data_IF_213564670381
#
_entry.id   IF_213564670381
#
_cell.length_a   1.000
_cell.length_b   1.000
_cell.length_c   1.000
_cell.angle_alpha   90.00
_cell.angle_beta   90.00
_cell.angle_gamma   90.00
#
_symmetry.space_group_name_H-M   'P 1'
#
loop_
_entity.id
_entity.type
_entity.pdbx_description
1 polymer ?
#
# COMPACT_ATOMS: atom_id res chain seq x y z
N UNK A 1 7.05 13.08 -1.92
CA UNK A 1 7.37 13.33 0.01
C UNK A 1 8.69 12.15 -0.40
N UNK A 2 8.22 11.07 -0.68
CA UNK A 2 8.64 9.84 0.03
C UNK A 2 10.14 9.15 -0.65
N UNK A 3 9.88 10.09 -1.91
CA UNK A 3 11.66 9.50 -3.08
C UNK A 3 12.87 10.69 -3.04
N UNK A 4 12.07 11.72 -2.36
CA UNK A 4 12.94 12.46 -2.05
C UNK A 4 13.62 12.38 -0.78
N UNK A 5 13.17 11.92 0.57
CA UNK A 5 13.26 11.78 1.77
C UNK A 5 14.07 10.33 1.87
N UNK A 6 13.54 9.12 1.25
CA UNK A 6 14.17 7.90 1.08
C UNK A 6 14.23 7.20 0.12
N UNK A 7 14.44 8.31 -0.87
CA UNK A 7 14.71 7.37 -2.66
C UNK A 7 13.72 6.26 -2.76
N UNK A 8 12.48 6.58 -2.21
CA UNK A 8 11.48 5.31 -2.79
C UNK A 8 10.24 5.85 -3.65
N UNK A 9 9.99 5.46 -5.05
CA UNK A 9 9.31 5.99 -5.80
C UNK A 9 7.89 5.75 -5.24
N UNK A 10 6.74 6.63 -5.96
CA UNK A 10 4.92 6.55 -5.44
C UNK A 10 5.08 5.01 -5.66
N UNK A 11 5.32 4.13 -7.05
CA UNK A 11 5.24 2.99 -7.67
C UNK A 11 5.27 2.03 -6.32
N UNK A 12 6.02 2.33 -4.97
CA UNK A 12 6.61 1.27 -4.24
C UNK A 12 6.04 1.51 -3.01
N UNK A 13 5.00 2.98 -2.83
CA UNK A 13 4.22 2.94 -1.24
C UNK A 13 3.04 2.34 -1.70
N UNK A 14 2.78 1.64 -0.46
CA UNK A 14 1.58 1.08 -0.08
C UNK A 14 1.38 1.83 0.74
N UNK A 15 -0.88 2.36 0.82
CA UNK A 15 -0.77 3.19 2.38
C UNK A 15 -2.82 3.19 1.78
N UNK A 16 -2.88 3.52 3.13
CA UNK A 16 -4.07 4.19 3.15
C UNK A 16 -4.69 4.85 2.12
N UNK A 17 -6.13 4.71 1.27
CA UNK A 17 -6.30 5.72 0.14
C UNK A 17 -8.08 5.79 0.61
N UNK A 18 -8.13 6.52 -0.35
CA UNK A 18 -9.94 7.23 -1.07
C UNK A 18 -9.53 7.28 -2.12
N UNK A 19 -11.26 6.94 -2.64
CA UNK A 19 -11.89 6.25 -3.73
C UNK A 19 -11.03 7.59 -5.04
N UNK A 20 -11.31 7.32 -5.98
CA UNK A 20 -10.67 8.32 -7.07
C UNK A 20 -11.54 7.83 -8.19
N UNK A 21 -12.36 8.62 -8.72
CA UNK A 21 -12.69 8.59 -10.13
C UNK A 21 -12.44 9.72 -11.34
N UNK A 22 -12.22 8.89 -12.43
CA UNK A 22 -11.96 9.64 -13.83
C UNK A 22 -12.78 10.55 -14.27
N UNK A 23 -12.66 11.51 -14.54
CA UNK A 23 -13.40 12.74 -14.93
C UNK A 23 -13.07 13.66 -15.76
N UNK A 24 -13.68 14.49 -16.93
CA UNK A 24 -13.25 15.33 -17.69
C UNK A 24 -14.09 16.77 -17.53
N UNK A 25 -13.19 17.55 -17.75
CA UNK A 25 -13.73 19.00 -16.57
C UNK A 25 -13.92 20.12 -17.92
N UNK A 26 -15.27 20.52 -17.84
CA UNK A 26 -16.21 21.58 -18.88
C UNK A 26 -15.03 21.98 -19.72
N UNK A 27 -13.57 22.35 -19.49
CA UNK A 27 -12.67 22.74 -20.38
C UNK A 27 -11.64 21.51 -21.51
N UNK A 28 -12.40 20.22 -21.26
CA UNK A 28 -12.48 18.81 -22.00
C UNK A 28 -11.16 18.34 -21.07
N UNK A 29 -10.70 18.61 -19.79
CA UNK A 29 -9.62 18.07 -19.42
C UNK A 29 -9.57 16.93 -18.84
N UNK A 30 -8.99 15.33 -18.71
CA UNK A 30 -9.23 14.73 -18.06
C UNK A 30 -8.45 14.67 -17.11
N UNK A 31 -9.39 14.71 -15.42
CA UNK A 31 -8.73 14.22 -14.56
C UNK A 31 -8.89 13.16 -13.63
N UNK A 32 -8.52 12.87 -12.45
CA UNK A 32 -8.76 12.38 -11.50
C UNK A 32 -9.21 12.69 -9.93
N UNK A 33 -10.58 12.29 -9.65
CA UNK A 33 -10.89 13.55 -8.21
C UNK A 33 -10.84 12.28 -7.54
N UNK A 34 -10.40 12.86 -6.15
CA UNK A 34 -10.56 12.74 -5.11
C UNK A 34 -11.73 12.17 -4.30
N UNK A 35 -12.55 11.16 -3.84
CA UNK A 35 -14.14 11.30 -3.39
C UNK A 35 -13.92 11.05 -2.09
N UNK A 36 -14.84 11.69 -1.13
CA UNK A 36 -15.32 11.64 -0.11
C UNK A 36 -15.29 10.34 0.47
N UNK A 37 -14.82 9.50 0.00
CA UNK A 37 -15.17 7.76 0.55
C UNK A 37 -14.09 6.89 0.22
N UNK A 38 -13.81 5.97 1.48
CA UNK A 38 -12.59 5.27 2.08
C UNK A 38 -12.54 4.66 0.71
N UNK A 39 -11.28 4.22 0.37
CA UNK A 39 -10.87 3.02 -0.76
C UNK A 39 -10.22 1.86 0.21
N UNK A 40 -9.35 2.19 0.41
CA UNK A 40 -8.49 0.89 1.36
C UNK A 40 -8.02 1.78 2.82
N UNK A 41 -7.96 0.50 3.47
CA UNK A 41 -7.15 0.77 5.30
C UNK A 41 -5.70 0.13 5.18
N UNK A 42 -4.81 0.66 5.13
CA UNK A 42 -3.59 -0.22 5.32
C UNK A 42 -3.18 -0.51 6.65
N UNK A 43 -4.05 -0.70 7.79
CA UNK A 43 -3.62 -1.11 8.59
C UNK A 43 -3.82 -2.57 9.33
N UNK A 44 -2.91 -3.43 10.20
CA UNK A 44 -3.10 -4.24 10.72
C UNK A 44 -3.35 -5.69 9.80
N UNK A 45 -4.55 -6.33 9.29
CA UNK A 45 -5.01 -7.49 8.50
C UNK A 45 -4.62 -6.67 6.55
N UNK A 46 -5.25 -5.45 6.90
CA UNK A 46 -5.25 -4.37 5.46
C UNK A 46 -3.51 -4.88 5.28
N UNK A 47 -2.72 -4.27 5.75
CA UNK A 47 -1.48 -4.27 5.47
C UNK A 47 -1.18 -5.72 4.16
N UNK A 48 -0.96 -6.79 4.58
CA UNK A 48 -0.79 -8.26 3.98
C UNK A 48 -1.66 -7.90 2.51
N UNK A 49 -3.28 -7.87 2.30
CA UNK A 49 -3.88 -7.46 1.26
C UNK A 49 -3.61 -6.34 0.51
N UNK A 50 -3.06 -5.18 1.20
CA UNK A 50 -2.49 -4.18 0.51
C UNK A 50 -0.98 -4.30 -0.35
N UNK A 51 -0.59 -5.22 0.44
CA UNK A 51 0.77 -5.39 -0.61
C UNK A 51 0.49 -6.36 -1.69
N UNK A 52 -0.27 -7.32 -1.27
CA UNK A 52 -0.84 -8.47 -2.55
C UNK A 52 -1.34 -7.77 -3.62
N UNK A 53 -2.55 -6.57 -3.22
CA UNK A 53 -2.85 -6.00 -4.37
C UNK A 53 -2.33 -5.00 -5.11
N UNK A 54 -1.27 -4.29 -4.41
CA UNK A 54 -0.39 -3.36 -5.35
C UNK A 54 1.14 -4.31 -5.71
N UNK A 55 1.53 -4.91 -5.12
CA UNK A 55 3.18 -5.92 -5.62
C UNK A 55 2.83 -6.80 -6.20
N UNK A 56 1.38 -7.74 -6.05
CA UNK A 56 1.08 -8.70 -6.28
C UNK A 56 2.20 -10.06 -6.17
N UNK A 57 3.11 -10.05 -5.45
CA UNK A 57 3.76 -10.33 -4.41
C UNK A 57 4.17 -10.44 -2.68
N UNK A 58 4.50 -11.60 -2.26
CA UNK A 58 4.65 -12.25 -0.55
C UNK A 58 6.25 -11.87 -0.33
N UNK A 59 6.22 -10.39 0.54
CA UNK A 59 8.11 -10.41 0.84
C UNK A 59 8.56 -10.79 1.39
N UNK A 60 10.11 -11.07 1.41
CA UNK A 60 10.81 -11.85 1.83
C UNK A 60 11.46 -11.24 2.90
N UNK A 61 11.14 -9.70 3.47
CA UNK A 61 11.54 -9.25 4.80
C UNK A 61 10.53 -8.44 4.86
N UNK A 62 10.30 -8.22 6.12
CA UNK A 62 9.33 -6.70 6.57
C UNK A 62 9.97 -6.19 7.78
N UNK A 63 9.69 -5.15 7.83
CA UNK A 63 10.06 -4.52 9.77
C UNK A 63 8.96 -3.87 10.18
N UNK A 64 8.64 -3.65 11.15
CA UNK A 64 7.71 -2.80 12.48
C UNK A 64 7.71 -2.51 13.21
N UNK A 65 6.96 -2.06 13.79
CA UNK A 65 6.96 -1.06 15.27
C UNK A 65 6.23 -1.39 15.95
N UNK A 66 5.15 -1.40 15.70
CA UNK A 66 3.74 -1.59 16.22
C UNK A 66 2.84 -3.38 16.22
N UNK A 67 1.85 -3.02 16.95
CA UNK A 67 0.53 -4.64 16.96
C UNK A 67 0.14 -3.88 15.77
N UNK A 68 -0.01 -2.91 15.04
CA UNK A 68 -0.46 -2.87 13.65
C UNK A 68 0.28 -3.30 12.67
N UNK A 69 1.58 -4.06 12.93
CA UNK A 69 2.63 -4.64 11.94
C UNK A 69 2.44 -6.39 11.90
N UNK A 70 1.59 -6.74 12.60
CA UNK A 70 2.12 -8.13 13.36
C UNK A 70 1.39 -8.64 12.01
N UNK A 71 -0.09 -8.54 11.33
CA UNK A 71 -0.60 -9.55 10.56
C UNK A 71 0.91 -9.42 9.02
N UNK A 72 1.24 -7.83 8.70
CA UNK A 72 2.14 -8.11 8.09
C UNK A 72 3.88 -8.56 8.03
N UNK A 73 3.87 -8.92 9.63
CA UNK A 73 5.29 -9.27 9.75
C UNK A 73 4.72 -11.25 9.58
N UNK A 74 3.49 -11.76 9.88
CA UNK A 74 3.19 -12.81 10.19
C UNK A 74 3.33 -13.04 8.65
N UNK A 75 2.27 -12.81 8.47
CA UNK A 75 2.25 -12.77 6.46
C UNK A 75 3.55 -12.68 6.10
N UNK A 76 4.60 -12.38 6.38
CA UNK A 76 6.19 -12.24 5.97
C UNK A 76 6.75 -13.52 5.80
N UNK A 77 6.68 -13.78 7.47
CA UNK A 77 7.62 -14.65 7.94
C UNK A 77 6.87 -16.47 7.98
N UNK A 78 5.80 -16.17 7.71
CA UNK A 78 5.44 -18.02 7.59
C UNK A 78 6.08 -19.04 6.08
N UNK A 79 5.41 -20.02 6.72
CA UNK A 79 6.01 -21.01 5.95
C UNK A 79 7.41 -21.19 5.36
N UNK A 80 8.15 -22.08 3.88
CA UNK A 80 9.27 -22.42 3.65
C UNK A 80 10.10 -21.36 3.06
N UNK A 81 11.44 -21.45 2.63
CA UNK A 81 12.36 -20.46 2.33
C UNK A 81 13.10 -19.55 3.02
N UNK A 82 13.87 -18.64 2.08
CA UNK A 82 14.25 -17.25 2.55
C UNK A 82 13.22 -16.40 2.92
N UNK A 83 13.09 -16.07 4.65
CA UNK A 83 11.89 -15.21 5.28
C UNK A 83 12.94 -14.65 6.23
N UNK A 84 12.11 -13.26 6.82
CA UNK A 84 12.74 -12.44 7.64
C UNK A 84 12.07 -11.67 8.15
N UNK A 85 11.65 -11.10 9.31
CA UNK A 85 10.40 -10.07 10.04
C UNK A 85 10.51 -10.44 11.59
#
# INVERSE_FOLDING_TARGET
WTEAVYGIPPEQVVGSSIKTSYAVREDGTPVLERLAELNFIDDKAGKPVGIHEHIGRRPTMAFGNSDGDFQMLEWTTAGDGPRFG
#
